data_IF_899577993090
#
_entry.id   IF_899577993090
#
_cell.length_a   1.000
_cell.length_b   1.000
_cell.length_c   1.000
_cell.angle_alpha   90.00
_cell.angle_beta   90.00
_cell.angle_gamma   90.00
#
_symmetry.space_group_name_H-M   'P 1'
#
loop_
_entity.id
_entity.type
_entity.pdbx_description
1 polymer ?
#
# COMPACT_ATOMS: atom_id res chain seq x y z
N UNK A 1 8.15 -0.32 17.92
CA UNK A 1 8.26 -1.32 16.59
C UNK A 1 9.78 -2.41 17.11
N UNK A 2 9.55 -3.23 16.59
CA UNK A 2 10.80 -4.68 16.90
C UNK A 2 12.05 -3.58 16.25
N UNK A 3 13.14 -3.86 16.49
CA UNK A 3 14.15 -3.58 15.94
C UNK A 3 14.63 -4.26 14.82
N UNK A 4 14.29 -5.78 14.41
CA UNK A 4 14.02 -6.21 13.53
C UNK A 4 12.99 -5.83 12.24
N UNK A 5 12.40 -5.08 12.46
CA UNK A 5 11.06 -5.03 12.00
C UNK A 5 11.18 -3.83 11.12
N UNK A 6 11.01 -3.78 10.01
CA UNK A 6 11.27 -2.73 9.19
C UNK A 6 10.05 -2.24 8.57
N UNK A 7 9.66 -1.10 8.18
CA UNK A 7 8.50 -0.08 7.64
C UNK A 7 8.30 -1.35 6.40
N UNK A 8 6.87 -1.22 6.12
CA UNK A 8 6.21 -1.62 5.01
C UNK A 8 5.12 -0.36 4.12
N UNK A 9 5.61 0.06 3.31
CA UNK A 9 4.98 1.00 2.79
C UNK A 9 4.18 0.88 2.03
N UNK A 10 3.00 0.73 1.43
CA UNK A 10 1.68 0.51 0.75
C UNK A 10 1.38 1.92 -0.14
N UNK A 11 1.81 2.47 -1.28
CA UNK A 11 0.96 3.15 -2.12
C UNK A 11 1.10 2.72 -3.48
N UNK A 12 -0.03 2.81 -4.01
CA UNK A 12 -1.01 3.18 -5.38
C UNK A 12 0.77 3.01 -6.54
N UNK A 13 1.20 4.15 -6.35
CA UNK A 13 1.95 4.74 -7.06
C UNK A 13 3.25 4.85 -6.59
N UNK A 14 3.55 4.01 -5.71
CA UNK A 14 5.16 3.54 -5.25
C UNK A 14 6.13 3.80 -6.26
N UNK A 15 6.23 3.08 -6.84
CA UNK A 15 7.16 3.41 -8.18
C UNK A 15 7.66 4.77 -8.71
N UNK A 16 6.25 5.51 -8.67
CA UNK A 16 6.77 6.93 -9.10
C UNK A 16 7.25 7.56 -7.51
N UNK A 17 6.88 7.51 -6.74
CA UNK A 17 6.51 8.25 -5.02
C UNK A 17 7.93 8.02 -4.43
N UNK A 18 8.64 6.57 -4.32
CA UNK A 18 9.21 6.32 -3.77
C UNK A 18 10.91 7.23 -4.26
N UNK A 19 11.12 7.61 -5.61
CA UNK A 19 11.61 8.11 -6.01
C UNK A 19 12.12 9.60 -5.50
N UNK A 20 11.63 10.18 -5.02
CA UNK A 20 11.60 11.48 -4.53
C UNK A 20 11.14 11.62 -2.65
N UNK A 21 10.85 10.26 -2.19
CA UNK A 21 10.30 10.07 -1.09
C UNK A 21 11.09 10.75 0.11
N UNK A 22 12.59 10.16 0.24
CA UNK A 22 13.93 10.87 0.74
C UNK A 22 13.81 12.09 1.16
N UNK A 23 13.91 12.72 -0.35
CA UNK A 23 14.17 14.11 -0.23
C UNK A 23 12.46 14.88 0.37
N UNK A 24 11.62 14.23 0.37
CA UNK A 24 10.25 15.02 1.01
C UNK A 24 9.89 14.99 2.35
N UNK A 25 10.27 14.05 2.69
CA UNK A 25 9.92 13.44 4.52
C UNK A 25 10.81 12.65 5.27
N UNK A 26 12.15 12.59 4.29
CA UNK A 26 13.59 11.75 5.07
C UNK A 26 13.92 12.73 6.64
N UNK A 27 13.89 13.94 6.58
CA UNK A 27 13.98 15.00 7.65
C UNK A 27 13.28 14.46 8.76
N UNK A 28 12.13 13.85 8.61
CA UNK A 28 10.93 13.58 9.63
C UNK A 28 11.27 12.08 10.06
N UNK A 29 11.65 11.30 9.13
CA UNK A 29 12.06 9.94 9.94
C UNK A 29 13.33 9.56 10.65
N UNK A 30 13.16 8.72 11.20
CA UNK A 30 14.20 7.92 12.78
C UNK A 30 15.17 7.55 11.80
N UNK A 31 16.88 8.15 12.25
CA UNK A 31 17.86 7.59 11.68
C UNK A 31 17.54 5.80 11.44
N UNK A 32 17.87 5.29 10.37
CA UNK A 32 18.39 3.92 10.43
C UNK A 32 17.00 3.19 10.38
N UNK A 33 16.17 4.20 9.79
CA UNK A 33 14.72 3.26 9.21
C UNK A 33 14.85 2.59 8.12
N UNK A 34 14.87 1.22 7.81
CA UNK A 34 14.67 0.32 7.00
C UNK A 34 13.21 0.11 6.62
N UNK A 35 13.06 0.25 5.21
CA UNK A 35 11.88 0.90 4.75
C UNK A 35 11.85 -0.27 3.08
N UNK A 36 11.00 -0.63 3.26
CA UNK A 36 10.49 -1.36 1.74
C UNK A 36 8.87 -0.73 0.90
N UNK A 37 9.23 -0.44 -0.34
CA UNK A 37 7.89 0.17 -1.12
C UNK A 37 7.50 -0.87 -1.55
N UNK A 38 5.76 -1.21 -1.13
CA UNK A 38 5.15 -1.98 -2.05
C UNK A 38 4.02 -1.32 -2.60
N UNK A 39 3.32 -1.76 -4.01
CA UNK A 39 2.33 -1.35 -4.53
C UNK A 39 0.65 -2.27 -4.57
N UNK A 40 -0.69 -2.12 -4.44
CA UNK A 40 -1.37 -3.00 -4.04
C UNK A 40 -1.21 -4.23 -5.31
N UNK A 41 -1.84 -5.29 -4.79
CA UNK A 41 -1.85 -6.43 -5.71
C UNK A 41 -2.12 -6.49 -7.22
N UNK A 42 -3.38 -6.03 -7.00
CA UNK A 42 -4.37 -5.39 -7.76
C UNK A 42 -4.18 -4.14 -8.89
N UNK A 43 -3.55 -3.47 -7.80
CA UNK A 43 -2.76 -2.22 -8.64
C UNK A 43 -1.37 -2.43 -9.49
N UNK A 44 -0.56 -3.12 -9.11
CA UNK A 44 0.93 -3.70 -9.23
C UNK A 44 0.85 -3.90 -10.83
N UNK A 45 -0.62 -4.59 -11.19
CA UNK A 45 -0.30 -5.70 -12.58
C UNK A 45 -0.59 -4.43 -13.71
N UNK A 46 -1.45 -3.21 -13.00
CA UNK A 46 -1.67 -1.81 -13.88
C UNK A 46 -0.49 -1.07 -14.49
N UNK A 47 0.65 -1.42 -13.79
CA UNK A 47 1.68 -0.97 -13.79
C UNK A 47 2.94 -1.53 -14.93
N UNK A 48 4.33 -0.87 -15.60
CA UNK A 48 5.28 -1.62 -16.31
C UNK A 48 5.03 -3.02 -15.32
N UNK A 49 5.96 -3.19 -16.55
CA UNK A 49 6.16 -4.72 -16.40
C UNK A 49 7.70 -4.75 -15.10
N UNK A 50 8.38 -4.21 -14.75
CA UNK A 50 9.06 -3.86 -14.07
C UNK A 50 8.84 -3.66 -12.47
N UNK A 51 7.24 -3.04 -12.35
CA UNK A 51 6.78 -2.79 -11.11
C UNK A 51 6.70 -4.27 -10.41
N UNK A 52 6.32 -4.86 -11.15
CA UNK A 52 5.50 -6.33 -11.09
C UNK A 52 6.38 -7.23 -9.51
N UNK A 53 8.00 -7.02 -10.08
CA UNK A 53 9.23 -8.06 -9.27
C UNK A 53 9.30 -6.67 -8.17
N UNK A 54 9.46 -5.60 -8.36
CA UNK A 54 9.74 -4.44 -7.64
C UNK A 54 9.30 -4.02 -6.68
N UNK A 55 7.99 -3.97 -6.82
CA UNK A 55 7.04 -3.73 -5.90
C UNK A 55 6.24 -4.26 -5.59
N UNK A 56 5.43 -5.73 -6.32
CA UNK A 56 4.45 -6.55 -5.71
C UNK A 56 4.94 -7.21 -4.20
N UNK A 57 4.60 -6.66 -3.05
CA UNK A 57 4.82 -7.62 -1.69
C UNK A 57 4.61 -9.53 -1.67
N UNK A 58 4.61 -9.83 -2.55
CA UNK A 58 4.96 -11.43 -3.17
C UNK A 58 6.34 -11.27 -3.08
N UNK A 59 7.26 -10.45 -3.86
CA UNK A 59 8.52 -10.67 -4.01
C UNK A 59 9.43 -9.64 -2.60
N UNK A 60 8.51 -9.02 -1.82
CA UNK A 60 9.24 -8.33 -0.63
C UNK A 60 9.16 -9.58 0.64
N UNK A 61 10.62 -9.64 0.93
CA UNK A 61 11.03 -10.77 2.36
C UNK A 61 9.99 -10.03 3.07
N UNK A 62 9.15 -11.13 4.05
CA UNK A 62 8.56 -10.69 5.38
C UNK A 62 7.31 -10.18 5.31
N UNK A 63 6.99 -9.54 4.40
CA UNK A 63 5.53 -9.01 3.63
C UNK A 63 4.52 -9.72 3.71
N UNK A 64 4.43 -11.28 3.33
CA UNK A 64 3.28 -11.95 2.90
C UNK A 64 2.65 -11.55 1.21
N UNK A 65 1.84 -12.41 1.09
CA UNK A 65 0.54 -11.84 0.38
C UNK A 65 -0.39 -11.24 0.58
N UNK A 66 0.11 -9.70 0.37
CA UNK A 66 -0.95 -8.70 1.07
C UNK A 66 -1.58 -7.75 -0.01
N UNK A 67 -3.38 -8.10 0.30
CA UNK A 67 -4.13 -7.35 -0.40
C UNK A 67 -4.47 -6.21 -0.45
N UNK A 68 -3.55 -5.17 -0.09
CA UNK A 68 -3.99 -3.97 1.34
C UNK A 68 -5.42 -3.25 0.85
N UNK A 69 -5.94 -3.48 -0.31
CA UNK A 69 -6.66 -3.04 -1.02
C UNK A 69 -8.36 -3.65 -0.84
N UNK A 70 -8.96 -4.49 0.17
CA UNK A 70 -9.78 -5.31 -0.13
C UNK A 70 -11.18 -4.21 -1.05
N UNK A 71 -10.90 -3.13 -0.56
CA UNK A 71 -12.37 -2.02 -0.66
C UNK A 71 -11.95 -1.90 -2.25
N UNK A 72 -11.16 -2.02 -2.82
CA UNK A 72 -11.16 -1.66 -4.66
C UNK A 72 -11.48 -3.33 -5.48
N UNK A 73 -11.08 -4.17 -4.85
CA UNK A 73 -11.74 -5.19 -5.23
C UNK A 73 -13.28 -5.46 -5.01
N UNK A 74 -13.69 -5.21 -3.67
CA UNK A 74 -15.38 -5.11 -4.14
C UNK A 74 -15.85 -4.00 -3.88
N UNK A 75 -15.27 -2.42 -4.72
CA UNK A 75 -15.62 -0.99 -5.52
C UNK A 75 -17.02 -1.74 -5.77
N UNK A 76 -17.11 -2.57 -7.27
CA UNK A 76 -18.02 -3.12 -7.81
C UNK A 76 -19.31 -3.11 -7.41
N UNK A 77 -19.04 -4.11 -6.41
CA UNK A 77 -20.45 -4.98 -5.26
C UNK A 77 -20.81 -3.71 -4.44
N UNK A 78 -20.25 -3.40 -3.79
CA UNK A 78 -20.17 -2.19 -2.40
C UNK A 78 -20.90 -0.84 -2.90
N UNK A 79 -20.52 -0.15 -4.80
CA UNK A 79 -21.23 0.93 -5.01
C UNK A 79 -22.46 0.77 -4.90
N UNK A 80 -23.41 -0.50 -5.35
CA UNK A 80 -24.98 -0.63 -5.27
C UNK A 80 -25.64 -0.26 -4.13
N UNK A 81 -24.89 -0.58 -2.64
CA UNK A 81 -25.82 -0.61 -1.54
C UNK A 81 -25.09 0.95 -0.99
N UNK A 82 -23.72 1.43 -1.11
CA UNK A 82 -23.74 3.19 -1.14
C UNK A 82 -23.91 4.03 -0.47
N UNK A 83 -25.48 3.95 -1.47
CA UNK A 83 -26.45 4.94 -1.04
C UNK A 83 -27.36 4.79 0.17
N UNK A 84 -27.49 3.40 0.35
CA UNK A 84 -27.98 3.18 1.76
C UNK A 84 -27.28 3.38 3.12
N UNK A 85 -25.73 2.88 2.86
CA UNK A 85 -25.03 3.27 3.99
C UNK A 85 -24.47 4.96 4.09
N UNK A 86 -24.98 5.72 3.26
CA UNK A 86 -24.61 7.34 3.60
C UNK A 86 -24.98 7.56 5.04
N UNK A 87 -26.27 6.73 5.79
CA UNK A 87 -26.28 7.59 6.56
C UNK A 87 -26.17 6.68 8.17
N UNK A 88 -24.83 5.86 7.93
CA UNK A 88 -24.63 4.80 9.03
C UNK A 88 -23.65 5.92 9.64
N UNK A 89 -24.08 5.56 11.25
CA UNK A 89 -23.06 6.55 12.46
C UNK A 89 -22.18 5.23 12.67
N UNK A 90 -21.63 5.51 13.30
CA UNK A 90 -20.25 4.90 14.64
C UNK A 90 -21.17 4.34 15.19
N UNK A 91 -21.07 2.48 15.55
CA UNK A 91 -21.45 1.72 16.27
C UNK A 91 -21.37 2.56 17.51
N UNK A 92 -22.55 2.49 18.58
CA UNK A 92 -22.75 2.86 19.91
C UNK A 92 -21.39 1.82 21.02
#
# INVERSE_FOLDING_TARGET
>A
MDPEQGLLFFYDIACQYSVHFQRRIGHRLPVGLDMDFAIGQFHVHGHKENCLFRFSSMFIPQSGAVIGEILESLWANLNAVTPAMRTATLAH
#
